data_IF_676720310247
#
_entry.id   IF_676720310247
#
_cell.length_a   1.000
_cell.length_b   1.000
_cell.length_c   1.000
_cell.angle_alpha   90.00
_cell.angle_beta   90.00
_cell.angle_gamma   90.00
#
_symmetry.space_group_name_H-M   'P 1'
#
loop_
_entity.id
_entity.type
_entity.pdbx_description
1 polymer ?
#
# COMPACT_ATOMS: atom_id res chain seq x y z
N UNK A 1 -16.72 -16.50 -0.28
CA UNK A 1 -16.79 -16.37 -1.60
C UNK A 1 -15.41 -17.22 -2.01
N UNK A 2 -16.07 -17.41 -3.32
CA UNK A 2 -14.77 -18.41 -3.60
C UNK A 2 -13.40 -17.76 -3.48
N UNK A 3 -12.28 -18.39 -2.78
CA UNK A 3 -10.73 -18.43 -3.04
C UNK A 3 -10.25 -17.19 -3.79
N UNK A 4 -10.32 -17.82 -5.20
CA UNK A 4 -10.32 -16.15 -6.38
C UNK A 4 -10.40 -14.76 -6.31
N UNK A 5 -11.88 -14.43 -5.37
CA UNK A 5 -12.31 -12.88 -5.39
C UNK A 5 -12.05 -12.76 -4.37
N UNK A 6 -11.72 -13.49 -3.09
CA UNK A 6 -11.00 -12.94 -2.13
C UNK A 6 -10.09 -12.66 -2.37
N UNK A 7 -8.50 -13.20 -2.91
CA UNK A 7 -7.36 -12.61 -3.78
C UNK A 7 -7.76 -11.79 -4.61
N UNK A 8 -8.78 -11.00 -5.39
CA UNK A 8 -8.76 -10.06 -6.28
C UNK A 8 -8.87 -8.69 -6.00
N UNK A 9 -9.51 -8.92 -4.77
CA UNK A 9 -10.09 -7.77 -3.74
C UNK A 9 -8.64 -7.49 -3.39
N UNK A 10 -7.87 -8.37 -2.38
CA UNK A 10 -6.93 -8.09 -1.79
C UNK A 10 -6.11 -7.10 -2.73
N UNK A 11 -5.60 -7.30 -3.87
CA UNK A 11 -4.70 -7.42 -4.82
C UNK A 11 -5.36 -6.24 -5.00
N UNK A 12 -6.36 -5.97 -5.71
CA UNK A 12 -6.38 -4.14 -6.22
C UNK A 12 -7.42 -3.49 -5.27
N UNK A 13 -7.25 -3.53 -4.26
CA UNK A 13 -7.88 -2.70 -2.92
C UNK A 13 -6.69 -2.46 -1.94
N UNK A 14 -5.83 -3.47 -2.10
CA UNK A 14 -4.50 -3.21 -0.76
C UNK A 14 -3.23 -3.39 -1.09
N UNK A 15 -2.88 -4.25 -2.02
CA UNK A 15 -1.66 -4.75 -2.33
C UNK A 15 -0.87 -3.58 -3.41
N UNK A 16 -1.45 -3.19 -4.55
CA UNK A 16 -1.41 -2.59 -5.66
C UNK A 16 -1.55 -0.61 -4.85
N UNK A 17 -1.82 -0.63 -4.00
CA UNK A 17 -2.01 0.36 -3.74
C UNK A 17 -1.06 1.14 -2.47
N UNK A 18 -0.76 -0.51 -2.14
CA UNK A 18 -0.17 0.00 -1.02
C UNK A 18 1.61 0.70 -1.50
N UNK A 19 1.73 -0.41 -3.06
CA UNK A 19 3.38 -0.30 -3.77
C UNK A 19 3.35 0.67 -4.21
N UNK A 20 1.64 1.61 -5.03
CA UNK A 20 1.86 2.64 -5.47
C UNK A 20 1.92 3.52 -4.42
N UNK A 21 1.78 3.92 -3.05
CA UNK A 21 2.06 4.64 -2.31
C UNK A 21 3.69 4.42 -1.60
N UNK A 22 4.01 3.97 -1.58
CA UNK A 22 5.77 3.68 -1.49
C UNK A 22 6.22 4.15 -2.50
N UNK A 23 5.59 3.82 -3.73
CA UNK A 23 6.66 4.18 -4.84
C UNK A 23 6.26 5.94 -4.72
N UNK A 24 5.40 6.48 -4.58
CA UNK A 24 5.28 7.88 -4.47
C UNK A 24 5.96 8.76 -3.14
N UNK A 25 5.85 7.49 -2.08
CA UNK A 25 6.62 8.97 -1.24
C UNK A 25 8.09 8.43 -1.57
N UNK A 26 8.65 7.37 -1.95
CA UNK A 26 10.51 7.10 -2.77
C UNK A 26 10.47 8.55 -3.90
N UNK A 27 9.56 8.73 -4.73
CA UNK A 27 9.43 9.58 -5.97
C UNK A 27 9.53 11.32 -5.35
N UNK A 28 8.53 11.77 -4.18
CA UNK A 28 8.27 12.91 -3.72
C UNK A 28 9.62 13.17 -2.53
N UNK A 29 9.90 11.64 -1.75
CA UNK A 29 11.43 12.72 -1.07
C UNK A 29 12.72 12.83 -2.31
N UNK A 30 12.95 11.84 -3.33
CA UNK A 30 13.74 12.20 -4.32
C UNK A 30 13.75 13.52 -4.79
N UNK A 31 12.26 13.96 -5.26
CA UNK A 31 11.82 15.09 -5.85
C UNK A 31 12.40 16.71 -4.65
N UNK A 32 11.77 15.95 -3.80
CA UNK A 32 12.20 17.06 -2.47
C UNK A 32 13.40 17.65 -2.15
N UNK A 33 14.22 16.60 -2.40
CA UNK A 33 15.74 16.78 -1.48
C UNK A 33 16.91 16.43 -2.29
N UNK A 34 16.47 16.99 -3.76
CA UNK A 34 17.59 16.98 -4.98
C UNK A 34 19.30 16.04 -4.76
N UNK A 35 19.44 15.25 -3.31
CA UNK A 35 20.57 15.00 -2.38
C UNK A 35 20.19 14.19 -1.90
N UNK A 36 19.59 13.02 -1.78
CA UNK A 36 18.92 11.58 -1.29
C UNK A 36 20.09 10.82 -1.30
N UNK A 37 21.30 11.04 -1.81
CA UNK A 37 22.46 10.55 -1.64
C UNK A 37 23.36 10.46 0.02
N UNK A 38 22.61 11.04 1.10
CA UNK A 38 23.04 10.62 2.30
C UNK A 38 22.15 10.23 2.73
N UNK A 39 22.78 9.01 3.53
CA UNK A 39 21.99 8.19 4.40
C UNK A 39 20.83 8.57 5.86
N UNK A 40 21.54 9.73 6.34
CA UNK A 40 20.72 10.38 7.23
C UNK A 40 19.30 11.13 6.81
N UNK A 41 19.37 11.50 5.79
CA UNK A 41 18.14 12.12 4.94
C UNK A 41 17.48 11.48 4.79
N UNK A 42 17.82 10.26 3.86
CA UNK A 42 16.83 9.03 3.65
C UNK A 42 15.99 8.55 4.85
N UNK A 43 16.90 8.12 6.02
CA UNK A 43 16.45 7.74 7.50
C UNK A 43 14.94 8.27 7.71
N UNK A 44 15.23 9.83 7.37
CA UNK A 44 14.01 11.01 8.11
C UNK A 44 12.77 10.99 6.99
N UNK A 45 13.47 10.92 5.62
CA UNK A 45 12.37 10.44 4.81
C UNK A 45 11.66 9.25 4.91
N UNK A 46 12.48 7.94 5.19
CA UNK A 46 11.70 6.37 5.57
C UNK A 46 10.52 6.89 6.76
N UNK A 47 11.55 7.68 7.85
CA UNK A 47 10.58 7.66 9.03
C UNK A 47 9.11 8.90 8.66
N UNK A 48 9.55 9.80 7.79
CA UNK A 48 8.30 10.08 7.63
C UNK A 48 6.91 9.55 6.62
N UNK A 49 7.72 9.11 5.90
CA UNK A 49 7.26 8.06 4.86
C UNK A 49 6.56 6.41 5.76
N UNK A 50 6.66 6.09 6.57
CA UNK A 50 5.81 5.30 7.57
C UNK A 50 4.75 5.54 8.28
N UNK A 51 4.60 6.95 8.82
CA UNK A 51 4.06 7.40 9.29
C UNK A 51 2.82 7.61 8.50
N UNK A 52 3.19 8.07 7.03
CA UNK A 52 1.92 8.21 6.27
C UNK A 52 1.22 6.93 5.57
N UNK A 53 2.62 6.14 6.00
CA UNK A 53 2.02 4.57 5.53
C UNK A 53 0.90 4.26 6.39
N UNK A 54 1.58 4.48 7.71
CA UNK A 54 0.57 3.88 8.96
C UNK A 54 -0.71 4.63 8.95
N UNK A 55 -1.08 5.84 8.27
CA UNK A 55 -2.00 6.89 8.42
C UNK A 55 -3.00 5.97 6.95
N UNK A 56 -2.72 5.63 6.26
CA UNK A 56 -3.28 5.12 4.84
C UNK A 56 -3.62 4.29 5.00
N UNK A 57 -2.75 3.19 6.33
CA UNK A 57 -3.37 1.66 6.69
C UNK A 57 -4.75 1.52 7.56
N UNK A 58 -4.87 3.01 8.13
CA UNK A 58 -5.90 3.32 9.06
C UNK A 58 -7.28 3.43 8.17
N UNK A 59 -7.32 4.07 7.03
CA UNK A 59 -8.68 4.18 6.22
C UNK A 59 -8.77 2.93 5.17
N UNK A 60 -8.11 1.98 5.32
CA UNK A 60 -8.28 0.71 4.70
C UNK A 60 -8.66 -0.21 5.80
N UNK A 61 -8.68 -0.16 6.95
CA UNK A 61 -8.62 -0.67 8.00
C UNK A 61 -9.89 -1.70 8.15
N UNK A 62 -11.36 -1.09 7.57
CA UNK A 62 -12.39 -2.04 7.62
C UNK A 62 -12.78 -3.11 6.23
N UNK A 63 -12.11 -2.47 5.51
CA UNK A 63 -11.97 -3.87 4.04
C UNK A 63 -11.79 -4.62 4.98
N UNK A 64 -9.73 -4.53 5.22
CA UNK A 64 -9.03 -5.55 5.87
C UNK A 64 -9.62 -6.80 6.69
N UNK A 65 -10.16 -5.90 7.60
CA UNK A 65 -11.32 -6.79 8.70
C UNK A 65 -12.22 -7.82 7.88
N UNK A 66 -12.93 -7.22 7.15
CA UNK A 66 -13.81 -7.81 6.64
C UNK A 66 -13.21 -9.28 5.71
N UNK A 67 -11.94 -9.11 4.52
CA UNK A 67 -11.34 -9.86 4.16
C UNK A 67 -10.80 -10.92 5.50
N UNK A 68 -10.22 -10.82 6.42
CA UNK A 68 -9.90 -11.51 7.58
C UNK A 68 -10.55 -12.81 7.95
N UNK A 69 -12.27 -12.58 7.74
CA UNK A 69 -13.45 -12.56 8.31
C UNK A 69 -13.07 -14.30 7.16
N UNK A 70 -12.87 -13.96 5.58
CA UNK A 70 -13.09 -15.21 4.92
C UNK A 70 -12.26 -15.78 4.75
N UNK A 71 -10.43 -15.74 4.69
CA UNK A 71 -9.48 -15.89 4.88
C UNK A 71 -9.09 -17.37 5.43
N UNK A 72 -9.67 -18.58 5.20
CA UNK A 72 -8.56 -19.60 6.07
C UNK A 72 -7.23 -20.16 5.89
N UNK A 73 -6.59 -18.88 5.11
CA UNK A 73 -5.12 -20.03 4.43
C UNK A 73 -4.71 -18.90 5.70
N UNK A 74 -3.25 -19.42 5.87
CA UNK A 74 -2.24 -19.42 7.26
C UNK A 74 -1.56 -17.72 6.40
N UNK A 75 -0.94 -17.90 5.48
CA UNK A 75 0.04 -17.43 4.90
C UNK A 75 -0.77 -15.94 4.64
N UNK A 76 -1.80 -15.89 4.33
CA UNK A 76 -2.97 -14.98 3.44
C UNK A 76 -3.36 -13.77 4.58
N UNK A 77 -3.65 -14.64 5.71
CA UNK A 77 -4.10 -14.00 7.20
C UNK A 77 -2.94 -13.46 7.45
N UNK A 78 -1.67 -13.96 7.74
CA UNK A 78 -0.33 -13.46 8.42
C UNK A 78 0.09 -12.34 7.22
N UNK A 79 -0.49 -11.78 5.92
CA UNK A 79 -0.26 -10.81 5.25
C UNK A 79 -1.24 -9.86 5.60
N UNK A 80 -2.62 -9.84 5.55
CA UNK A 80 -3.61 -9.22 5.85
C UNK A 80 -3.23 -8.81 7.73
N UNK A 81 -2.55 -9.69 8.34
CA UNK A 81 -2.15 -9.21 9.63
C UNK A 81 -1.12 -7.70 9.34
N UNK A 82 -0.28 -7.42 8.13
CA UNK A 82 0.35 -6.77 8.06
C UNK A 82 0.00 -5.58 7.76
N UNK A 83 -1.49 -5.42 7.25
CA UNK A 83 -1.79 -4.36 6.92
C UNK A 83 -3.18 -3.84 7.67
N UNK A 84 -3.46 -5.14 9.04
CA UNK A 84 -4.38 -4.56 10.02
C UNK A 84 -3.13 -3.39 11.28
N UNK A 85 -4.33 -2.50 12.24
CA UNK A 85 -3.56 -1.52 12.56
C UNK A 85 -4.52 -2.24 14.36
N UNK A 86 -5.77 -2.48 14.40
CA UNK A 86 -6.18 -2.51 15.27
C UNK A 86 -6.06 -3.64 16.71
N UNK A 87 -4.31 -3.84 16.49
CA UNK A 87 -4.13 -5.12 17.33
C UNK A 87 -2.68 -4.43 18.40
N UNK A 88 -2.43 -5.55 19.08
CA UNK A 88 -1.30 -5.45 20.64
C UNK A 88 0.02 -4.18 19.86
N UNK A 89 0.06 -3.53 20.78
CA UNK A 89 0.96 -2.63 20.50
C UNK A 89 2.72 -3.08 19.83
N UNK A 90 2.96 -4.21 19.94
CA UNK A 90 3.83 -5.07 19.64
C UNK A 90 3.95 -5.04 17.90
N UNK A 91 3.14 -5.88 17.46
CA UNK A 91 2.95 -6.30 16.30
C UNK A 91 2.19 -4.61 15.80
N UNK A 92 2.04 -3.58 15.88
CA UNK A 92 2.07 -2.36 15.43
C UNK A 92 2.97 -1.36 15.29
N UNK A 93 3.98 -2.22 16.39
CA UNK A 93 5.25 -1.33 16.43
C UNK A 93 6.02 -2.31 15.23
N UNK A 94 6.34 -3.34 15.16
CA UNK A 94 6.81 -4.26 14.07
C UNK A 94 6.29 -3.67 12.54
N UNK A 95 4.85 -3.55 12.27
CA UNK A 95 4.81 -2.63 11.22
C UNK A 95 4.88 -1.83 10.51
N UNK A 96 5.46 -0.65 11.42
CA UNK A 96 5.67 0.69 11.14
C UNK A 96 7.03 0.90 10.91
N UNK A 97 7.93 -0.46 11.58
CA UNK A 97 9.36 -0.44 11.58
C UNK A 97 9.57 -1.09 10.04
N UNK A 98 8.36 -2.30 10.17
CA UNK A 98 8.89 -3.06 8.32
C UNK A 98 8.20 -1.94 7.19
N UNK A 99 7.09 -1.01 7.60
CA UNK A 99 7.09 0.44 6.46
C UNK A 99 8.10 1.15 6.88
N UNK A 100 8.93 1.43 7.50
CA UNK A 100 9.89 2.11 7.21
C UNK A 100 11.20 1.52 6.35
N UNK A 101 11.19 0.32 6.76
CA UNK A 101 12.37 -0.43 5.88
C UNK A 101 11.88 -0.24 4.51
N UNK A 102 10.78 -0.81 3.87
CA UNK A 102 10.01 -0.72 3.02
C UNK A 102 9.81 0.80 2.52
N UNK A 103 9.37 2.06 3.04
CA UNK A 103 9.68 3.14 2.26
C UNK A 103 11.36 3.97 1.88
N UNK A 104 12.12 2.59 2.91
CA UNK A 104 13.73 3.35 2.93
C UNK A 104 14.30 2.49 1.30
N UNK A 105 13.69 1.33 1.65
CA UNK A 105 14.31 0.36 0.16
C UNK A 105 13.74 0.86 -1.36
N UNK A 106 11.99 1.84 -1.24
CA UNK A 106 11.34 2.25 -2.23
C UNK A 106 12.05 3.46 -2.63
N UNK A 107 12.80 4.28 -1.75
CA UNK A 107 13.70 5.22 -1.88
C UNK A 107 15.12 4.94 -2.66
N UNK A 108 15.78 4.06 -2.44
CA UNK A 108 16.17 3.20 -3.16
C UNK A 108 16.12 2.72 -4.65
N UNK A 109 15.12 1.93 -4.58
CA UNK A 109 14.67 1.47 -6.19
C UNK A 109 14.07 2.69 -6.83
N UNK A 110 13.92 3.63 -6.39
CA UNK A 110 13.03 5.41 -7.16
C UNK A 110 14.51 5.47 -7.83
N UNK A 111 15.51 5.42 -7.16
CA UNK A 111 16.76 6.33 -7.49
C UNK A 111 17.60 5.74 -8.41
N UNK A 112 17.50 4.56 -8.42
CA UNK A 112 18.49 3.59 -9.35
C UNK A 112 17.02 2.87 -10.63
N UNK A 113 16.53 2.91 -10.70
CA UNK A 113 15.25 3.06 -11.99
C UNK A 113 14.66 4.24 -12.54
N UNK A 114 14.54 5.20 -11.54
CA UNK A 114 13.78 6.31 -12.28
C UNK A 114 14.78 7.83 -12.75
N UNK A 115 14.82 8.24 -13.54
CA UNK A 115 16.05 9.38 -13.94
C UNK A 115 14.92 10.73 -13.20
N UNK A 116 16.01 11.70 -12.74
CA UNK A 116 15.46 12.46 -12.46
C UNK A 116 14.47 13.59 -13.08
N UNK A 117 14.41 13.91 -14.37
CA UNK A 117 13.36 13.97 -15.38
C UNK A 117 11.98 13.39 -15.32
N UNK A 118 11.85 12.07 -14.79
CA UNK A 118 10.69 11.47 -14.63
C UNK A 118 10.35 11.50 -13.17
N UNK A 119 11.27 11.76 -12.31
CA UNK A 119 11.01 11.71 -10.71
C UNK A 119 10.20 13.70 -10.49
N UNK A 120 10.48 13.99 -10.72
CA UNK A 120 10.33 15.55 -11.07
C UNK A 120 8.75 15.83 -11.86
N UNK A 121 9.34 15.15 -13.04
CA UNK A 121 7.89 15.36 -13.98
C UNK A 121 6.80 14.46 -13.64
N UNK A 122 6.41 13.36 -14.54
CA UNK A 122 5.25 12.87 -14.97
C UNK A 122 5.07 11.52 -13.95
N UNK A 123 6.11 10.96 -13.12
CA UNK A 123 6.16 9.31 -12.75
C UNK A 123 5.23 9.68 -11.25
N UNK A 124 4.98 11.06 -10.57
CA UNK A 124 3.72 10.36 -9.40
C UNK A 124 2.65 10.53 -10.14
N UNK A 125 1.91 11.44 -11.22
CA UNK A 125 0.90 10.97 -11.85
C UNK A 125 0.72 9.57 -12.89
N UNK A 126 1.69 9.20 -12.54
CA UNK A 126 1.13 8.09 -13.77
C UNK A 126 0.83 7.20 -12.43
N UNK A 127 1.50 7.03 -11.51
CA UNK A 127 1.51 6.05 -10.07
C UNK A 127 0.04 6.13 -9.39
N UNK A 128 -0.52 7.46 -9.26
CA UNK A 128 -1.13 8.50 -8.81
C UNK A 128 -2.90 7.47 -9.81
N UNK A 129 -2.70 7.37 -11.24
CA UNK A 129 -3.80 6.53 -12.38
C UNK A 129 -3.88 5.74 -11.95
N UNK A 130 -2.27 4.71 -11.56
CA UNK A 130 -2.61 3.14 -11.66
C UNK A 130 -3.38 3.21 -10.36
N UNK A 131 -2.57 3.84 -8.95
CA UNK A 131 -3.49 3.59 -7.94
C UNK A 131 -5.07 3.98 -7.93
N UNK A 132 -5.54 4.79 -8.51
CA UNK A 132 -7.23 5.34 -8.60
C UNK A 132 -7.20 3.68 -9.54
N UNK A 133 -7.10 3.75 -10.72
CA UNK A 133 -8.01 2.37 -11.77
C UNK A 133 -7.52 1.46 -10.84
N UNK A 134 -6.81 0.74 -9.96
CA UNK A 134 -6.83 -0.05 -9.02
C UNK A 134 -8.11 -0.32 -7.72
N UNK A 135 -7.63 1.07 -7.24
CA UNK A 135 -8.81 1.20 -6.32
C UNK A 135 -10.42 1.02 -7.03
N UNK A 136 -10.55 1.85 -7.97
CA UNK A 136 -12.14 1.52 -8.72
C UNK A 136 -12.40 0.16 -9.10
N UNK A 137 -11.56 -0.36 -9.43
CA UNK A 137 -11.31 -1.72 -9.92
C UNK A 137 -11.61 -2.56 -8.64
N UNK A 138 -11.11 -2.66 -7.80
CA UNK A 138 -11.34 -3.27 -6.48
C UNK A 138 -12.17 -2.80 -5.68
N UNK A 139 -12.86 -1.52 -5.55
CA UNK A 139 -14.28 -1.39 -5.20
C UNK A 139 -15.40 -2.29 -5.43
N UNK A 140 -14.93 -2.25 -7.17
CA UNK A 140 -16.62 -2.54 -7.85
C UNK A 140 -16.27 -4.28 -7.68
N UNK A 141 -15.44 -4.80 -7.53
CA UNK A 141 -15.02 -6.49 -7.46
C UNK A 141 -15.97 -6.69 -5.81
N UNK A 142 -15.54 -5.60 -4.74
CA UNK A 142 -15.90 -5.67 -3.68
C UNK A 142 -17.79 -5.61 -3.59
N UNK A 143 -18.24 -4.98 -4.10
CA UNK A 143 -19.08 -4.21 -4.16
C UNK A 143 -20.35 -5.34 -4.67
N UNK A 144 -19.41 -6.29 -5.97
CA UNK A 144 -20.09 -7.72 -6.68
C UNK A 144 -20.23 -8.06 -5.72
N UNK A 145 -19.42 -8.58 -4.76
CA UNK A 145 -19.92 -9.27 -3.83
C UNK A 145 -20.31 -9.18 -2.06
N UNK A 146 -20.21 -8.15 -2.37
CA UNK A 146 -21.20 -7.65 -0.86
C UNK A 146 -23.12 -7.25 -1.50
N UNK A 147 -23.09 -6.89 -2.60
CA UNK A 147 -24.57 -6.62 -3.19
C UNK A 147 -25.52 -7.52 -2.89
N UNK A 148 -26.32 -7.81 -1.61
CA UNK A 148 -27.07 -8.38 -1.16
C UNK A 148 -28.52 -8.58 -2.75
N UNK A 149 -28.11 -8.74 -4.30
CA UNK A 149 -29.27 -9.04 -4.96
C UNK A 149 -28.99 -10.64 -5.86
N UNK A 150 -29.88 -11.38 -4.95
CA UNK A 150 -29.83 -12.57 -5.73
C UNK A 150 -30.21 -13.06 -6.98
N UNK A 151 -30.26 -12.27 -7.99
CA UNK A 151 -31.09 -12.22 -9.02
C UNK A 151 -30.21 -10.87 -9.83
N UNK A 152 -28.80 -11.23 -10.07
CA UNK A 152 -27.97 -10.58 -11.28
C UNK A 152 -27.77 -11.68 -12.21
N UNK A 153 -27.79 -11.30 -13.48
CA UNK A 153 -28.16 -12.85 -14.59
C UNK A 153 -26.88 -13.27 -14.53
#
# INVERSE_FOLDING_TARGET
>A
MKKSHVILVFTFLLLIPYLCSLTIIGIGYDALVLHSADLFRTTIGATVGALIMFAIKATIQRPVDLLAVEINDGFLKQLLRFFSIRRRYLLQIANVILDFILCFAATFVVREFLTLDQIVGKSVGIVMLIMLLSTCLGAYVEYDNLSIDPKQH
#
